data_IF_180872864983
#
_entry.id   IF_180872864983
#
_cell.length_a   1.000
_cell.length_b   1.000
_cell.length_c   1.000
_cell.angle_alpha   90.00
_cell.angle_beta   90.00
_cell.angle_gamma   90.00
#
_symmetry.space_group_name_H-M   'P 1'
#
loop_
_entity.id
_entity.type
_entity.pdbx_description
1 polymer ?
#
# COMPACT_ATOMS: atom_id res chain seq x y z
N UNK A 1 -5.22 -1.95 3.33
CA UNK A 1 -3.91 -1.82 3.23
C UNK A 1 -3.09 -1.79 3.83
N UNK A 2 -2.67 -1.48 4.71
CA UNK A 2 -1.30 -1.62 5.91
C UNK A 2 -1.62 -3.27 6.22
N UNK A 3 -2.77 -3.56 6.60
CA UNK A 3 -3.07 -4.98 7.07
C UNK A 3 -2.55 -5.98 5.90
N UNK A 4 -2.61 -6.22 5.23
CA UNK A 4 -2.69 -6.52 3.78
C UNK A 4 -0.51 -6.79 3.51
N UNK A 5 -0.28 -5.53 3.59
CA UNK A 5 1.22 -5.38 3.42
C UNK A 5 1.93 -6.04 4.48
N UNK A 6 1.44 -6.09 5.84
CA UNK A 6 2.32 -6.23 6.99
C UNK A 6 1.90 -8.20 6.62
N UNK A 7 0.68 -8.76 6.03
CA UNK A 7 0.69 -10.34 6.24
C UNK A 7 1.93 -10.85 4.87
N UNK A 8 1.89 -9.66 3.64
CA UNK A 8 2.63 -10.35 2.83
C UNK A 8 4.46 -9.94 3.39
N UNK A 9 4.25 -9.37 3.83
CA UNK A 9 5.85 -8.84 4.82
C UNK A 9 6.20 -10.10 5.74
N UNK A 10 5.12 -10.26 6.19
CA UNK A 10 5.02 -11.76 7.41
C UNK A 10 5.69 -12.95 6.25
N UNK A 11 4.83 -13.40 5.00
CA UNK A 11 4.75 -14.51 4.29
C UNK A 11 6.38 -14.55 3.80
N UNK A 12 6.81 -13.19 3.31
CA UNK A 12 8.28 -12.95 2.92
C UNK A 12 9.08 -13.26 3.84
N UNK A 13 9.03 -12.63 5.14
CA UNK A 13 10.06 -13.38 6.07
C UNK A 13 10.17 -14.21 6.43
N UNK A 14 8.77 -15.16 6.74
CA UNK A 14 9.04 -16.53 7.05
C UNK A 14 9.91 -17.49 5.85
N UNK A 15 9.34 -17.45 4.69
CA UNK A 15 10.15 -17.78 3.49
C UNK A 15 11.86 -17.49 3.46
N UNK A 16 12.42 -16.13 3.67
CA UNK A 16 13.73 -15.90 3.58
C UNK A 16 14.31 -16.41 5.12
N UNK A 17 14.07 -16.88 6.04
CA UNK A 17 14.10 -16.99 7.32
C UNK A 17 14.21 -18.79 7.03
N UNK A 18 13.33 -19.57 6.47
CA UNK A 18 13.99 -20.94 6.15
C UNK A 18 14.76 -20.87 5.45
N UNK A 19 14.77 -20.01 4.19
CA UNK A 19 15.85 -20.48 3.48
C UNK A 19 17.07 -20.21 3.77
N UNK A 20 17.30 -19.19 4.76
CA UNK A 20 18.58 -18.63 5.50
C UNK A 20 19.04 -20.01 6.70
N UNK A 21 18.08 -20.85 7.12
CA UNK A 21 17.82 -22.01 8.42
C UNK A 21 18.77 -23.24 7.47
N UNK A 22 18.12 -23.27 6.28
CA UNK A 22 18.71 -24.56 5.31
C UNK A 22 20.13 -24.32 4.55
N UNK A 23 20.49 -22.80 4.62
CA UNK A 23 21.92 -22.90 4.60
C UNK A 23 22.89 -22.97 5.33
N UNK A 24 22.13 -22.22 6.62
CA UNK A 24 23.32 -22.56 7.88
C UNK A 24 23.64 -24.01 7.81
N UNK A 25 22.50 -25.13 7.80
CA UNK A 25 22.35 -26.49 8.00
C UNK A 25 24.19 -26.98 7.21
N UNK A 26 23.99 -26.26 5.94
CA UNK A 26 25.03 -26.88 5.41
C UNK A 26 26.22 -26.37 5.69
N UNK A 27 26.52 -25.44 6.89
CA UNK A 27 27.70 -24.49 6.74
C UNK A 27 28.67 -25.51 7.87
N UNK A 28 30.35 -25.19 7.90
CA UNK A 28 31.07 -26.00 8.83
C UNK A 28 30.41 -25.42 10.32
N UNK A 29 30.78 -26.49 11.31
CA UNK A 29 30.86 -26.59 12.95
C UNK A 29 31.67 -25.83 12.77
N UNK A 30 31.28 -24.86 14.14
CA UNK A 30 31.99 -23.81 15.35
C UNK A 30 31.64 -22.43 14.78
N UNK A 31 32.65 -21.46 15.66
CA UNK A 31 32.50 -20.30 15.27
C UNK A 31 34.00 -19.77 14.63
N UNK A 32 33.81 -18.63 13.93
CA UNK A 32 35.15 -17.56 13.37
C UNK A 32 35.35 -16.67 14.71
N UNK A 33 36.77 -16.35 14.71
CA UNK A 33 36.98 -16.07 15.62
C UNK A 33 38.25 -15.03 15.67
N UNK A 34 38.23 -13.74 15.85
CA UNK A 34 39.21 -12.93 15.09
C UNK A 34 39.99 -12.09 15.87
N UNK A 35 40.96 -12.11 16.09
CA UNK A 35 42.04 -11.11 16.83
C UNK A 35 42.79 -10.07 15.86
N UNK A 36 43.31 -8.77 16.80
CA UNK A 36 43.81 -7.85 15.58
C UNK A 36 45.53 -8.43 16.47
N UNK A 37 46.60 -8.21 15.40
CA UNK A 37 47.44 -8.20 15.47
C UNK A 37 48.34 -7.57 14.92
N UNK A 38 48.70 -5.95 15.23
CA UNK A 38 49.02 -4.73 14.67
C UNK A 38 48.30 -4.37 13.68
N UNK A 39 48.76 -3.93 12.21
CA UNK A 39 47.88 -3.95 11.01
C UNK A 39 47.08 -5.19 10.63
N UNK A 40 47.30 -6.49 11.08
CA UNK A 40 46.75 -7.59 10.31
C UNK A 40 45.87 -8.75 11.47
N UNK A 41 44.41 -8.94 10.89
CA UNK A 41 43.86 -9.65 11.45
C UNK A 41 44.38 -11.64 11.18
N UNK A 42 44.81 -11.91 12.51
CA UNK A 42 44.42 -13.50 12.85
C UNK A 42 43.15 -14.31 12.59
N UNK A 43 42.95 -15.42 12.08
CA UNK A 43 41.43 -16.09 12.24
C UNK A 43 41.91 -17.09 12.92
N UNK A 44 40.91 -17.53 13.74
CA UNK A 44 40.74 -18.65 14.47
C UNK A 44 38.98 -19.29 14.21
N UNK A 45 39.39 -20.85 14.32
CA UNK A 45 38.05 -21.80 14.73
C UNK A 45 37.98 -21.63 16.24
N UNK A 46 36.60 -22.04 16.74
CA UNK A 46 36.26 -21.79 18.31
C UNK A 46 34.94 -23.12 18.13
N UNK A 47 35.33 -24.08 18.49
CA UNK A 47 34.18 -25.12 19.03
C UNK A 47 33.52 -24.80 20.47
N UNK A 48 33.94 -23.56 21.04
CA UNK A 48 33.45 -23.08 22.77
C UNK A 48 34.39 -23.59 23.43
N UNK A 49 35.62 -24.85 23.19
CA UNK A 49 36.19 -25.31 24.00
C UNK A 49 37.22 -24.52 23.68
N UNK A 50 37.81 -24.83 22.78
CA UNK A 50 39.38 -24.43 22.13
C UNK A 50 39.30 -23.82 20.58
N UNK A 51 40.38 -22.96 20.45
CA UNK A 51 40.82 -22.08 19.91
C UNK A 51 41.37 -22.44 18.64
N UNK A 52 41.66 -22.79 17.75
CA UNK A 52 42.14 -23.53 16.40
C UNK A 52 42.91 -21.98 15.77
N UNK A 53 43.93 -22.09 15.07
CA UNK A 53 44.28 -21.15 14.37
C UNK A 53 44.03 -21.58 12.97
N UNK A 54 43.56 -20.44 11.96
CA UNK A 54 43.24 -20.71 10.70
C UNK A 54 44.65 -20.00 9.84
N UNK A 55 45.56 -21.04 9.41
CA UNK A 55 46.32 -20.74 8.11
C UNK A 55 45.60 -19.99 7.19
N UNK A 56 46.67 -18.24 6.60
CA UNK A 56 46.01 -17.69 5.01
C UNK A 56 45.59 -18.80 4.48
N UNK A 57 46.33 -19.67 3.73
CA UNK A 57 46.17 -20.90 2.85
C UNK A 57 44.66 -21.43 2.96
N UNK A 58 44.18 -21.37 4.10
CA UNK A 58 43.00 -21.63 4.70
C UNK A 58 41.51 -21.01 4.32
N UNK A 59 41.99 -19.65 3.45
CA UNK A 59 41.48 -18.51 3.69
C UNK A 59 39.61 -18.62 3.53
N UNK A 60 39.75 -19.68 2.11
CA UNK A 60 38.28 -20.39 2.36
C UNK A 60 37.36 -20.89 3.41
N UNK A 61 37.60 -21.63 3.96
CA UNK A 61 37.29 -21.86 5.49
C UNK A 61 36.56 -20.98 6.53
N UNK A 62 37.84 -19.95 6.22
CA UNK A 62 37.87 -18.76 7.10
C UNK A 62 36.54 -17.77 6.67
N UNK A 63 36.18 -17.86 5.40
CA UNK A 63 34.78 -17.13 4.54
C UNK A 63 33.82 -18.24 4.99
N UNK A 64 34.01 -19.42 5.15
CA UNK A 64 32.84 -19.94 5.22
C UNK A 64 32.20 -19.64 6.61
N UNK A 65 33.11 -19.73 7.56
CA UNK A 65 32.59 -19.34 9.18
C UNK A 65 32.35 -17.92 8.89
N UNK A 66 33.18 -17.10 8.11
CA UNK A 66 32.70 -15.30 8.62
C UNK A 66 30.99 -15.35 7.79
N UNK A 67 30.84 -16.15 7.01
CA UNK A 67 29.81 -16.13 5.93
C UNK A 67 28.48 -16.73 7.09
N UNK A 68 29.13 -17.96 7.82
CA UNK A 68 27.95 -18.51 9.01
C UNK A 68 27.47 -17.64 9.97
N UNK A 69 28.42 -16.57 10.94
CA UNK A 69 28.34 -15.93 11.81
C UNK A 69 27.57 -14.63 11.40
N UNK A 70 27.76 -13.96 10.12
CA UNK A 70 27.07 -13.01 9.10
C UNK A 70 25.10 -13.58 9.12
N UNK A 71 24.98 -14.62 8.52
CA UNK A 71 24.00 -15.39 8.45
C UNK A 71 22.86 -15.22 9.68
N UNK A 72 23.80 -16.24 10.58
CA UNK A 72 23.36 -16.34 11.93
C UNK A 72 23.00 -14.96 12.45
N UNK A 73 23.53 -14.00 12.52
CA UNK A 73 23.21 -12.76 13.12
C UNK A 73 22.08 -12.04 12.46
N UNK A 74 22.34 -12.64 11.20
CA UNK A 74 21.16 -11.71 9.89
C UNK A 74 20.21 -13.06 10.58
N UNK A 75 19.73 -13.74 10.50
CA UNK A 75 18.68 -14.78 11.12
C UNK A 75 17.89 -13.89 12.03
N UNK A 76 18.91 -14.00 13.13
CA UNK A 76 17.99 -13.49 14.64
C UNK A 76 17.51 -12.12 14.09
N UNK A 77 18.13 -11.19 13.35
CA UNK A 77 17.21 -9.85 13.34
C UNK A 77 15.68 -10.54 12.35
N UNK A 78 16.14 -10.92 11.24
CA UNK A 78 14.24 -11.39 10.83
C UNK A 78 13.59 -11.97 11.52
N UNK A 79 14.14 -12.71 12.55
CA UNK A 79 13.11 -13.57 13.59
C UNK A 79 12.34 -12.30 14.82
N UNK A 80 13.14 -11.67 14.97
CA UNK A 80 12.84 -10.39 15.39
C UNK A 80 11.38 -9.52 14.84
N UNK A 81 11.84 -8.92 13.52
CA UNK A 81 11.08 -8.24 12.81
C UNK A 81 9.88 -9.51 12.18
N UNK A 82 10.27 -10.34 12.09
CA UNK A 82 8.81 -11.15 12.31
C UNK A 82 8.06 -11.35 13.26
N UNK A 83 8.66 -11.49 14.96
CA UNK A 83 7.92 -11.18 15.50
C UNK A 83 7.31 -10.06 16.00
N UNK A 84 7.65 -9.12 15.88
CA UNK A 84 7.07 -7.45 16.46
C UNK A 84 5.61 -7.53 14.87
N UNK A 85 5.36 -7.72 13.86
CA UNK A 85 4.81 -8.21 12.47
C UNK A 85 3.54 -9.37 13.53
N UNK A 86 3.96 -10.55 14.05
CA UNK A 86 3.10 -11.39 14.30
C UNK A 86 2.56 -10.96 15.66
N UNK A 87 3.01 -9.81 16.67
CA UNK A 87 2.57 -9.06 17.65
C UNK A 87 1.58 -8.29 17.02
N UNK A 88 1.48 -7.25 15.97
CA UNK A 88 0.88 -6.66 14.92
C UNK A 88 -0.47 -7.28 14.95
N UNK A 89 -0.39 -8.17 14.11
CA UNK A 89 -1.17 -8.70 13.64
C UNK A 89 -2.29 -9.53 14.73
N UNK A 90 -1.48 -10.15 15.77
CA UNK A 90 -2.80 -10.55 16.85
C UNK A 90 -3.04 -9.58 17.27
N UNK A 91 -2.64 -8.21 17.82
CA UNK A 91 -3.00 -6.90 18.74
C UNK A 91 -3.94 -5.95 17.46
N UNK A 92 -4.11 -6.49 16.25
CA UNK A 92 -4.79 -5.13 15.80
C UNK A 92 -6.18 -6.01 15.29
N UNK A 93 -7.16 -5.49 15.59
CA UNK A 93 -8.68 -5.82 15.40
C UNK A 93 -8.80 -5.56 13.65
N UNK A 94 -9.46 -6.17 13.52
CA UNK A 94 -9.76 -6.52 12.09
C UNK A 94 -11.44 -5.17 12.09
N UNK A 95 -12.18 -5.44 13.14
CA UNK A 95 -13.15 -4.85 13.16
C UNK A 95 -13.16 -3.58 14.90
N UNK A 96 -13.73 -2.85 14.80
CA UNK A 96 -13.53 -2.31 15.83
C UNK A 96 -14.91 -2.28 16.79
N UNK A 97 -14.57 -2.55 18.14
CA UNK A 97 -15.60 -3.07 19.06
C UNK A 97 -16.21 -1.69 19.20
N UNK A 98 -15.41 -0.33 19.29
CA UNK A 98 -16.73 0.27 19.70
C UNK A 98 -17.68 0.64 18.31
N UNK A 99 -16.97 0.30 17.13
CA UNK A 99 -18.10 0.52 16.28
C UNK A 99 -19.33 -0.29 16.17
N UNK A 100 -19.60 -1.62 16.89
CA UNK A 100 -20.04 -2.50 17.19
C UNK A 100 -21.04 -2.23 17.75
N UNK A 101 -20.84 -1.29 18.66
CA UNK A 101 -21.97 -0.52 19.59
C UNK A 101 -22.81 0.10 18.85
N UNK A 102 -22.73 0.95 17.56
CA UNK A 102 -23.44 1.46 16.84
C UNK A 102 -24.15 0.85 15.75
N UNK A 103 -24.55 -0.17 16.01
CA UNK A 103 -24.98 -1.36 15.12
C UNK A 103 -26.45 -1.30 15.29
N UNK A 104 -27.55 -1.54 14.77
CA UNK A 104 -28.96 -2.24 14.70
C UNK A 104 -28.85 -2.69 15.93
N UNK A 105 -27.95 -3.97 15.28
CA UNK A 105 -28.15 -4.86 16.83
C UNK A 105 -27.59 -4.86 18.14
N UNK A 106 -27.30 -3.83 18.17
CA UNK A 106 -26.55 -3.54 19.56
C UNK A 106 -27.64 -2.75 20.46
N UNK A 107 -27.70 -2.91 21.46
CA UNK A 107 -28.62 -2.57 22.95
C UNK A 107 -28.07 -1.27 22.70
N UNK A 108 -27.12 -0.58 22.59
CA UNK A 108 -26.59 0.63 23.27
C UNK A 108 -26.69 1.57 22.14
N UNK A 109 -27.25 0.99 20.62
CA UNK A 109 -27.81 2.17 19.48
C UNK A 109 -28.33 3.27 19.81
N UNK A 110 -29.71 2.84 20.30
CA UNK A 110 -30.52 4.12 20.83
C UNK A 110 -29.70 5.04 22.04
N UNK A 111 -29.31 4.50 22.35
CA UNK A 111 -28.49 6.12 23.44
C UNK A 111 -27.31 6.21 22.62
N UNK A 112 -26.73 5.66 21.68
CA UNK A 112 -25.34 6.47 21.08
C UNK A 112 -25.65 7.71 20.23
N UNK A 113 -26.55 7.17 19.18
CA UNK A 113 -27.07 7.61 17.84
C UNK A 113 -27.04 8.93 17.35
N UNK A 114 -27.41 9.25 18.71
CA UNK A 114 -27.22 10.93 18.89
C UNK A 114 -26.32 11.78 19.56
N UNK A 115 -25.06 11.04 19.49
CA UNK A 115 -24.43 11.64 20.02
C UNK A 115 -22.63 11.24 19.05
N UNK A 116 -23.08 9.79 18.46
CA UNK A 116 -22.34 9.40 17.69
C UNK A 116 -22.47 8.61 16.41
N UNK A 117 -22.54 9.51 14.66
CA UNK A 117 -22.92 9.26 14.07
C UNK A 117 -22.31 8.27 13.43
N UNK A 118 -22.65 7.04 12.84
CA UNK A 118 -21.53 6.32 12.30
C UNK A 118 -20.97 6.28 11.52
N UNK A 119 -19.44 6.63 10.91
CA UNK A 119 -18.87 6.82 9.79
C UNK A 119 -19.67 6.75 8.72
N UNK A 120 -19.87 5.29 8.58
CA UNK A 120 -20.39 4.80 7.18
C UNK A 120 -21.95 5.63 6.75
N UNK A 121 -22.67 5.98 7.69
CA UNK A 121 -23.84 7.24 7.46
C UNK A 121 -23.64 8.31 6.65
N UNK A 122 -22.28 9.24 7.63
CA UNK A 122 -21.52 10.18 7.52
C UNK A 122 -20.95 10.11 5.94
N UNK A 123 -20.08 8.55 5.93
CA UNK A 123 -19.48 8.91 4.14
C UNK A 123 -20.91 8.84 3.06
N UNK A 124 -21.74 7.98 3.27
CA UNK A 124 -23.33 8.15 2.31
C UNK A 124 -23.81 9.09 2.02
N UNK A 125 -23.77 10.10 2.94
CA UNK A 125 -24.72 10.96 3.08
C UNK A 125 -23.44 12.31 2.13
N UNK A 126 -22.12 12.40 2.56
CA UNK A 126 -21.55 13.00 1.84
C UNK A 126 -21.22 12.53 0.34
N UNK A 127 -21.46 11.28 0.19
CA UNK A 127 -21.30 10.91 -1.44
C UNK A 127 -23.02 11.14 -1.77
N UNK A 128 -23.89 11.30 -1.20
CA UNK A 128 -25.62 11.90 -2.08
C UNK A 128 -25.52 13.16 -1.99
N UNK A 129 -24.85 14.23 -1.20
CA UNK A 129 -24.75 15.26 -0.98
C UNK A 129 -24.51 16.30 -2.60
N UNK A 130 -25.23 17.14 -2.73
CA UNK A 130 -25.33 18.33 -4.06
C UNK A 130 -23.57 18.83 -3.68
N UNK A 131 -22.82 18.86 -4.74
CA UNK A 131 -22.06 19.49 -4.76
C UNK A 131 -21.91 20.12 -6.54
N UNK A 132 -20.87 21.34 -6.63
CA UNK A 132 -21.07 21.67 -7.77
C UNK A 132 -19.64 20.87 -8.64
N UNK A 133 -20.32 20.21 -9.49
CA UNK A 133 -19.68 19.22 -10.59
C UNK A 133 -18.61 20.22 -11.84
N UNK A 134 -18.17 19.73 -12.65
CA UNK A 134 -16.74 20.43 -13.33
C UNK A 134 -17.90 21.36 -14.53
N UNK A 135 -18.27 22.34 -14.41
CA UNK A 135 -19.44 22.74 -15.65
C UNK A 135 -18.92 22.50 -16.79
N UNK A 136 -17.36 22.75 -17.18
CA UNK A 136 -16.53 22.36 -18.17
C UNK A 136 -17.37 21.53 -19.78
N UNK A 137 -17.28 21.55 -20.78
CA UNK A 137 -17.79 20.61 -21.88
C UNK A 137 -18.97 19.88 -21.30
N UNK A 138 -20.13 20.13 -20.81
CA UNK A 138 -21.19 19.18 -20.23
C UNK A 138 -21.38 18.62 -21.32
N UNK A 139 -21.72 18.68 -22.69
CA UNK A 139 -22.48 17.88 -23.73
C UNK A 139 -21.32 16.59 -23.71
N UNK A 140 -20.13 16.40 -23.17
CA UNK A 140 -19.09 15.22 -23.19
C UNK A 140 -19.91 13.92 -21.93
N UNK A 141 -20.45 14.06 -21.18
CA UNK A 141 -21.05 13.61 -20.49
C UNK A 141 -22.29 12.69 -21.03
N UNK A 142 -21.92 11.86 -21.70
CA UNK A 142 -22.91 10.80 -22.47
C UNK A 142 -22.83 9.67 -22.21
N UNK A 143 -21.86 9.05 -21.12
CA UNK A 143 -21.58 7.25 -20.81
C UNK A 143 -22.42 7.76 -19.59
N UNK A 144 -23.62 6.94 -19.55
CA UNK A 144 -24.43 6.63 -18.39
C UNK A 144 -23.89 5.41 -17.45
N UNK A 145 -23.29 5.40 -16.18
CA UNK A 145 -22.98 4.39 -15.35
C UNK A 145 -24.02 3.41 -14.46
N UNK A 146 -23.86 2.58 -13.24
CA UNK A 146 -24.36 1.82 -12.85
C UNK A 146 -24.89 2.81 -11.71
N UNK A 147 -23.78 3.51 -10.64
CA UNK A 147 -24.02 4.59 -10.02
C UNK A 147 -25.46 5.44 -10.43
N UNK A 148 -25.44 5.80 -12.07
CA UNK A 148 -26.42 6.46 -12.12
C UNK A 148 -25.80 8.08 -13.19
N UNK A 149 -24.51 7.87 -12.50
CA UNK A 149 -23.82 9.16 -13.28
C UNK A 149 -23.71 9.38 -14.78
N UNK A 150 -23.59 10.56 -15.26
CA UNK A 150 -23.16 10.55 -16.50
C UNK A 150 -21.36 11.02 -17.05
N UNK A 151 -20.67 10.34 -17.09
CA UNK A 151 -19.09 10.42 -17.19
C UNK A 151 -18.49 10.68 -18.82
N UNK A 152 -17.68 11.09 -19.21
CA UNK A 152 -17.39 11.51 -20.14
C UNK A 152 -16.55 10.29 -21.34
N UNK A 153 -15.97 9.09 -20.18
CA UNK A 153 -14.97 8.09 -21.60
C UNK A 153 -15.50 6.92 -21.22
N UNK A 154 -15.41 5.92 -21.83
CA UNK A 154 -15.90 4.54 -21.32
C UNK A 154 -15.10 4.36 -20.26
N UNK A 155 -14.40 4.40 -20.20
CA UNK A 155 -12.97 3.67 -18.81
C UNK A 155 -13.35 4.14 -17.48
N UNK A 156 -13.84 5.62 -17.65
CA UNK A 156 -14.54 6.63 -16.03
C UNK A 156 -16.03 5.73 -16.07
N UNK A 157 -16.71 5.38 -16.69
CA UNK A 157 -17.50 4.29 -16.73
C UNK A 157 -17.63 3.39 -15.68
N UNK A 158 -16.69 2.61 -16.42
CA UNK A 158 -15.85 1.60 -15.73
C UNK A 158 -15.06 1.74 -14.38
N UNK A 159 -14.70 2.63 -13.99
CA UNK A 159 -14.54 3.19 -12.69
C UNK A 159 -14.97 3.15 -11.45
N UNK A 160 -16.12 3.84 -12.31
CA UNK A 160 -17.65 4.10 -11.80
C UNK A 160 -18.31 2.83 -11.18
N UNK A 161 -18.47 2.07 -12.24
CA UNK A 161 -18.94 1.02 -12.54
C UNK A 161 -18.45 -0.03 -11.10
N UNK A 162 -17.23 -0.10 -11.02
CA UNK A 162 -16.90 -0.78 -9.70
C UNK A 162 -16.59 -0.01 -8.72
N UNK A 163 -16.55 1.07 -8.33
CA UNK A 163 -16.09 1.97 -7.33
C UNK A 163 -17.66 1.69 -6.66
N UNK A 164 -18.91 1.71 -7.46
CA UNK A 164 -20.08 1.86 -6.88
C UNK A 164 -20.37 0.03 -5.79
N UNK A 165 -19.66 -0.87 -7.43
CA UNK A 165 -20.30 -2.00 -7.05
C UNK A 165 -19.36 -3.06 -5.38
N UNK A 166 -18.25 -1.65 -5.40
CA UNK A 166 -17.47 -1.74 -4.13
C UNK A 166 -17.83 -1.23 -3.04
N UNK A 167 -19.17 -0.43 -3.24
CA UNK A 167 -19.97 0.22 -2.24
C UNK A 167 -19.07 1.58 -1.44
N UNK A 168 -18.07 2.05 -1.87
CA UNK A 168 -17.03 2.95 -2.31
C UNK A 168 -18.06 4.29 -2.29
N UNK A 169 -17.82 5.14 -1.26
CA UNK A 169 -18.24 6.59 -1.33
C UNK A 169 -17.46 7.37 -2.21
N UNK A 170 -18.21 7.82 -3.31
CA UNK A 170 -17.31 8.65 -3.72
C UNK A 170 -17.95 9.78 -4.70
N UNK A 171 -17.50 10.58 -5.36
CA UNK A 171 -17.93 12.06 -6.57
C UNK A 171 -17.18 11.95 -7.64
N UNK A 172 -18.13 11.98 -8.90
CA UNK A 172 -17.24 12.58 -9.53
C UNK A 172 -17.21 14.21 -10.50
N UNK A 173 -16.00 14.27 -10.69
CA UNK A 173 -15.38 15.52 -11.11
C UNK A 173 -15.96 16.44 -10.02
N UNK A 174 -15.60 16.50 -8.76
CA UNK A 174 -15.89 17.09 -7.20
C UNK A 174 -14.80 17.94 -7.34
N UNK A 175 -15.08 19.40 -6.83
CA UNK A 175 -14.07 20.65 -6.87
C UNK A 175 -12.89 20.19 -5.96
N UNK A 176 -11.87 20.18 -6.31
CA UNK A 176 -10.82 20.43 -5.80
C UNK A 176 -10.09 21.96 -5.77
N UNK A 177 -9.80 22.56 -4.46
CA UNK A 177 -9.35 23.66 -4.65
C UNK A 177 -7.98 23.62 -4.28
N UNK A 178 -7.06 23.66 -5.07
CA UNK A 178 -5.57 24.09 -4.78
C UNK A 178 -4.88 25.44 -4.94
N UNK A 179 -4.75 25.87 -3.82
CA UNK A 179 -4.34 27.48 -4.22
C UNK A 179 -5.76 28.35 -4.71
N UNK A 180 -5.14 29.25 -5.37
CA UNK A 180 -6.19 30.20 -6.27
C UNK A 180 -6.93 29.12 -7.12
N UNK A 181 -6.40 27.73 -7.94
CA UNK A 181 -6.80 27.35 -8.85
C UNK A 181 -8.02 26.38 -8.41
N UNK A 182 -8.83 26.00 -9.03
CA UNK A 182 -9.52 24.87 -8.95
C UNK A 182 -9.48 23.80 -10.23
N UNK A 183 -9.94 22.56 -9.69
CA UNK A 183 -9.52 21.39 -10.47
C UNK A 183 -10.25 20.43 -10.11
N UNK A 184 -10.90 19.39 -11.24
CA UNK A 184 -11.51 18.50 -11.04
C UNK A 184 -10.62 16.68 -11.41
N UNK A 185 -10.63 16.23 -10.35
CA UNK A 185 -10.01 14.78 -10.48
C UNK A 185 -11.37 14.06 -10.98
N UNK A 186 -11.09 13.15 -11.68
CA UNK A 186 -12.17 12.32 -12.04
C UNK A 186 -13.35 11.91 -11.21
N UNK A 187 -12.33 10.94 -9.93
CA UNK A 187 -13.32 10.66 -9.02
C UNK A 187 -12.56 11.31 -7.60
N UNK A 188 -13.03 11.64 -6.74
CA UNK A 188 -12.87 11.95 -5.17
C UNK A 188 -13.56 10.86 -4.71
N UNK A 189 -13.08 10.02 -3.98
CA UNK A 189 -13.43 8.89 -2.87
C UNK A 189 -12.95 9.46 -1.64
N UNK A 190 -14.05 8.70 -0.46
CA UNK A 190 -13.65 9.25 0.99
C UNK A 190 -13.51 7.41 1.67
N UNK A 191 -12.21 7.26 2.22
CA UNK A 191 -11.68 6.04 2.42
C UNK A 191 -13.18 5.34 3.43
N UNK A 192 -13.60 4.24 3.19
CA UNK A 192 -14.15 3.73 4.13
C UNK A 192 -13.90 3.42 5.33
N UNK A 193 -12.86 3.45 5.68
CA UNK A 193 -12.54 2.64 7.34
C UNK A 193 -11.84 4.80 7.90
N UNK A 194 -11.16 4.88 7.16
CA UNK A 194 -10.56 6.38 7.53
C UNK A 194 -11.08 8.03 7.71
N UNK A 195 -12.63 7.82 6.61
CA UNK A 195 -13.01 8.69 6.33
C UNK A 195 -12.08 9.72 5.39
N UNK A 196 -10.73 9.51 5.04
CA UNK A 196 -9.59 9.99 4.12
C UNK A 196 -9.86 10.36 2.96
N UNK A 197 -9.74 11.64 2.05
CA UNK A 197 -9.95 11.65 0.81
C UNK A 197 -8.79 11.15 -0.20
N UNK A 198 -8.97 10.30 -1.14
CA UNK A 198 -8.57 9.75 -2.18
C UNK A 198 -8.86 9.93 -3.22
N UNK A 199 -8.42 10.50 -4.16
CA UNK A 199 -8.40 11.26 -5.82
C UNK A 199 -7.93 9.96 -6.65
N UNK A 200 -8.81 10.08 -7.71
CA UNK A 200 -8.67 9.39 -8.84
C UNK A 200 -8.18 9.58 -10.37
N UNK A 201 -7.77 9.79 -11.13
CA UNK A 201 -7.15 10.25 -12.10
C UNK A 201 -6.48 9.34 -13.26
N UNK A 202 -7.89 8.89 -14.42
CA UNK A 202 -7.63 8.56 -15.35
C UNK A 202 -7.22 8.75 -16.72
N UNK A 203 -5.92 9.03 -17.18
CA UNK A 203 -5.42 9.73 -18.16
C UNK A 203 -5.48 8.63 -19.55
N UNK A 204 -6.34 8.33 -20.05
CA UNK A 204 -7.39 8.14 -21.38
C UNK A 204 -5.80 7.95 -22.56
N UNK A 205 -5.47 9.15 -23.21
CA UNK A 205 -5.10 8.98 -24.32
C UNK A 205 -3.14 9.56 -24.41
N UNK A 206 -2.89 8.71 -23.31
CA UNK A 206 -0.82 9.11 -23.23
C UNK A 206 -0.26 8.58 -24.08
N UNK A 207 -0.71 8.32 -25.71
CA UNK A 207 -0.19 7.89 -26.97
C UNK A 207 0.06 9.45 -27.59
N UNK A 208 -0.56 10.50 -26.77
CA UNK A 208 -0.54 11.90 -27.38
C UNK A 208 -0.06 12.56 -26.86
N UNK A 209 0.99 13.29 -27.84
CA UNK A 209 2.51 14.11 -26.83
C UNK A 209 1.67 15.35 -25.94
N UNK A 210 0.57 15.64 -26.80
CA UNK A 210 0.28 17.19 -25.82
C UNK A 210 -0.28 16.90 -24.43
N UNK A 211 -1.20 16.12 -24.35
CA UNK A 211 -2.22 14.86 -24.05
C UNK A 211 -1.34 14.72 -22.46
N UNK A 212 -0.31 13.98 -22.60
CA UNK A 212 0.79 13.66 -22.11
C UNK A 212 1.55 14.50 -21.38
N UNK A 213 1.72 15.71 -22.07
CA UNK A 213 2.12 16.81 -21.49
C UNK A 213 1.33 17.45 -20.45
N UNK A 214 0.06 17.51 -20.49
CA UNK A 214 -0.73 18.29 -20.20
C UNK A 214 -1.39 17.51 -18.84
N UNK A 215 -1.49 16.34 -18.98
CA UNK A 215 -1.36 14.97 -18.02
C UNK A 215 -0.34 15.53 -16.53
N UNK A 216 1.14 15.23 -17.27
CA UNK A 216 2.19 15.45 -16.34
C UNK A 216 2.32 17.06 -15.42
N UNK A 217 1.48 18.05 -16.43
CA UNK A 217 1.26 19.33 -15.43
C UNK A 217 0.71 19.12 -14.55
N UNK A 218 -0.50 18.37 -14.66
CA UNK A 218 -1.84 18.03 -14.10
C UNK A 218 -1.24 17.49 -12.31
N UNK A 219 -0.36 16.30 -12.75
CA UNK A 219 0.34 15.77 -11.79
C UNK A 219 1.58 16.75 -10.72
N UNK A 220 2.18 17.64 -11.50
CA UNK A 220 3.05 17.67 -10.57
C UNK A 220 1.84 19.37 -9.92
N UNK A 221 0.94 19.56 -10.27
CA UNK A 221 0.05 20.55 -9.29
C UNK A 221 -0.29 19.43 -7.78
N UNK A 222 -1.05 18.39 -8.48
CA UNK A 222 -1.17 17.75 -7.19
C UNK A 222 0.00 17.02 -5.96
N UNK A 223 1.14 17.30 -6.64
CA UNK A 223 2.19 16.78 -6.04
C UNK A 223 3.15 18.18 -4.99
N UNK A 224 2.30 19.55 -5.80
CA UNK A 224 2.90 20.91 -4.99
C UNK A 224 2.10 20.74 -3.64
N UNK A 225 0.86 20.03 -3.66
CA UNK A 225 0.22 20.38 -2.41
C UNK A 225 0.05 19.17 -1.57
N UNK A 226 1.06 18.08 -1.83
CA UNK A 226 1.33 16.93 -0.97
C UNK A 226 0.22 16.00 -1.47
N UNK A 227 -0.66 15.60 -2.20
CA UNK A 227 -1.22 14.75 -2.58
C UNK A 227 -0.83 13.74 -3.98
N UNK A 228 0.04 12.47 -3.31
CA UNK A 228 1.25 11.95 -4.14
C UNK A 228 1.01 10.77 -4.83
N UNK A 229 1.04 10.77 -5.89
CA UNK A 229 0.70 9.23 -6.81
C UNK A 229 0.88 7.94 -5.62
N UNK A 230 0.60 6.87 -5.84
CA UNK A 230 0.35 5.83 -5.01
C UNK A 230 -0.29 6.18 -3.82
N UNK A 231 -0.07 7.05 -3.03
CA UNK A 231 -0.50 7.21 -1.65
C UNK A 231 -1.99 7.70 -1.49
N UNK A 232 -2.27 9.32 -1.69
CA UNK A 232 -3.65 9.88 -2.11
C UNK A 232 -3.95 9.71 -3.57
N UNK A 233 -3.61 9.85 -4.48
CA UNK A 233 -3.52 9.69 -5.58
C UNK A 233 -3.56 8.23 -6.75
N UNK A 234 -4.50 8.04 -6.94
CA UNK A 234 -4.28 6.49 -7.61
C UNK A 234 -4.74 6.97 -9.00
N UNK A 235 -3.77 6.83 -9.91
CA UNK A 235 -3.63 7.59 -11.22
C UNK A 235 -3.88 6.02 -12.16
N UNK A 236 -4.58 6.00 -13.12
CA UNK A 236 -4.43 4.86 -14.41
C UNK A 236 -4.55 5.67 -15.92
N UNK A 237 -3.74 4.68 -16.13
CA UNK A 237 -2.94 5.15 -17.75
C UNK A 237 -3.39 4.00 -18.94
N UNK A 238 -4.43 4.72 -19.85
CA UNK A 238 -4.38 4.12 -21.19
C UNK A 238 -3.64 4.62 -22.62
N UNK A 239 -3.67 3.60 -23.76
CA UNK A 239 -3.44 3.95 -24.75
C UNK A 239 -4.10 3.72 -25.78
N UNK A 240 -4.19 3.87 -27.37
CA UNK A 240 -5.07 2.93 -28.17
C UNK A 240 -4.90 1.71 -28.77
N UNK A 241 -3.25 1.18 -27.77
CA UNK A 241 -2.97 -0.19 -27.79
C UNK A 241 -3.18 -0.96 -26.70
N UNK A 242 -3.40 -0.69 -25.82
CA UNK A 242 -3.53 -0.58 -24.48
C UNK A 242 -4.85 0.06 -23.51
N UNK A 243 -6.07 -0.56 -23.70
CA UNK A 243 -6.68 0.21 -22.67
C UNK A 243 -7.00 -0.33 -21.65
N UNK A 244 -7.75 0.63 -20.42
CA UNK A 244 -8.15 0.42 -19.41
C UNK A 244 -8.73 -1.09 -19.41
N UNK A 245 -8.61 -2.08 -18.34
CA UNK A 245 -9.37 -3.25 -17.99
C UNK A 245 -9.91 -3.43 -16.48
N UNK A 246 -10.92 -3.85 -16.23
CA UNK A 246 -11.37 -4.55 -15.31
C UNK A 246 -10.51 -4.86 -14.25
N UNK A 247 -9.72 -5.95 -14.84
CA UNK A 247 -8.57 -6.02 -13.69
C UNK A 247 -7.44 -4.93 -13.28
N UNK A 248 -7.30 -4.21 -13.69
CA UNK A 248 -6.28 -2.43 -12.93
C UNK A 248 -7.04 -2.16 -11.90
N UNK A 249 -8.45 -1.59 -12.48
CA UNK A 249 -9.07 -1.42 -11.08
C UNK A 249 -9.62 -1.75 -10.09
N UNK A 250 -10.32 -3.00 -9.89
CA UNK A 250 -10.43 -3.92 -9.45
C UNK A 250 -8.79 -4.34 -7.79
N UNK A 251 -7.92 -4.17 -8.68
CA UNK A 251 -6.55 -4.36 -7.81
C UNK A 251 -6.10 -3.07 -7.66
N UNK A 252 -6.28 -1.40 -7.98
CA UNK A 252 -6.29 -0.44 -7.41
C UNK A 252 -7.37 -0.19 -6.24
N UNK A 253 -8.10 -0.37 -6.41
CA UNK A 253 -9.37 -0.67 -5.12
C UNK A 253 -8.92 -1.68 -4.44
N UNK A 254 -8.50 -2.92 -4.45
CA UNK A 254 -8.24 -3.78 -3.37
C UNK A 254 -7.06 -3.10 -2.36
N UNK A 255 -6.00 -2.38 -3.29
CA UNK A 255 -4.66 -2.16 -2.73
C UNK A 255 -5.06 -0.53 -1.55
N UNK A 256 -5.94 -0.07 -2.12
CA UNK A 256 -6.53 1.22 -1.38
C UNK A 256 -7.73 1.41 -0.40
N UNK A 257 -8.64 0.48 -0.39
CA UNK A 257 -10.18 0.50 0.36
C UNK A 257 -10.07 -0.81 0.66
N UNK A 258 -9.72 -1.90 0.26
CA UNK A 258 -9.92 -3.35 0.77
C UNK A 258 -8.62 -3.47 1.82
#
# INVERSE_FOLDING_TARGET
MIYEQVLAEHARLTTQIAEIQKELEKMPEGHLFCTRNATRYKWYHSDGHQQIYIPKRQRSYAQALAQKKYLTLYLDELIQERSAIEYYLRHHPLTSKATELLTDTSPYVELLKDIFIPQSQTLAEWAASSFDSNPKHPEQLIHKTLSGHFVRSKSEALIDTLLYSNKLPFRYENPLQIGDITIYPDFTIRHPQTGEFYYWEHFGMMDNDTYAKNAFAKLQLYHSVGIIPSIQLITTFETSKHPLCAQVIEKEISCHFL
#
